data_IF_238816410880
#
_entry.id   IF_238816410880
#
_cell.length_a   1.000
_cell.length_b   1.000
_cell.length_c   1.000
_cell.angle_alpha   90.00
_cell.angle_beta   90.00
_cell.angle_gamma   90.00
#
_symmetry.space_group_name_H-M   'P 1'
#
loop_
_entity.id
_entity.type
_entity.pdbx_description
1 polymer ?
#
# COMPACT_ATOMS: atom_id res chain seq x y z
N UNK A 1 -3.40 -21.73 -4.74
CA UNK A 1 -1.94 -20.51 -4.57
C UNK A 1 -2.23 -19.61 -6.23
N UNK A 2 -2.72 -18.66 -5.68
CA UNK A 2 -2.64 -17.46 -6.98
C UNK A 2 -1.28 -16.76 -6.87
N UNK A 3 -0.87 -16.97 -8.45
CA UNK A 3 0.49 -16.11 -8.52
C UNK A 3 0.32 -14.50 -8.68
N UNK A 4 0.34 -13.48 -7.70
CA UNK A 4 0.34 -12.14 -7.82
C UNK A 4 1.28 -12.08 -9.47
N UNK A 5 0.90 -11.59 -10.31
CA UNK A 5 1.75 -11.29 -11.80
C UNK A 5 1.61 -9.59 -11.31
N UNK A 6 3.07 -8.90 -11.75
CA UNK A 6 3.88 -7.88 -11.49
C UNK A 6 3.56 -7.48 -13.00
N UNK A 7 2.72 -6.46 -13.53
CA UNK A 7 2.67 -6.33 -14.90
C UNK A 7 3.45 -5.10 -15.51
N UNK A 8 4.99 -5.22 -15.80
CA UNK A 8 5.40 -4.23 -15.73
C UNK A 8 5.00 -3.91 -17.70
N UNK A 9 4.59 -2.57 -17.66
CA UNK A 9 4.15 -2.79 -19.47
C UNK A 9 5.53 -1.99 -19.88
N UNK A 10 5.47 -2.43 -21.31
CA UNK A 10 6.50 -2.26 -22.07
C UNK A 10 6.49 -0.99 -22.71
N UNK A 11 7.03 -0.23 -23.45
CA UNK A 11 8.78 0.02 -23.12
C UNK A 11 9.14 1.46 -23.74
N UNK A 12 10.09 2.39 -23.32
CA UNK A 12 11.22 2.79 -24.10
C UNK A 12 11.79 3.83 -23.08
N UNK A 13 13.71 4.22 -23.74
CA UNK A 13 14.60 3.29 -23.64
C UNK A 13 15.37 3.23 -22.24
N UNK A 14 15.90 2.76 -22.31
CA UNK A 14 16.41 1.35 -21.41
C UNK A 14 17.70 2.26 -20.02
N UNK A 15 17.34 2.05 -18.70
CA UNK A 15 17.88 0.59 -18.20
C UNK A 15 19.03 0.72 -17.96
N UNK A 16 19.88 0.96 -16.95
CA UNK A 16 20.91 0.61 -16.08
C UNK A 16 20.99 0.58 -14.34
N UNK A 17 20.00 1.24 -14.02
CA UNK A 17 19.93 1.98 -12.49
C UNK A 17 18.38 1.08 -12.12
N UNK A 18 17.55 0.99 -12.89
CA UNK A 18 16.04 0.73 -12.75
C UNK A 18 16.45 -0.76 -12.62
N UNK A 19 17.21 -2.22 -12.93
CA UNK A 19 17.27 -3.39 -12.54
C UNK A 19 17.52 -3.25 -11.09
N UNK A 20 18.16 -2.21 -10.92
CA UNK A 20 18.57 -1.89 -9.18
C UNK A 20 17.78 -1.78 -8.37
N UNK A 21 16.90 -0.38 -8.85
CA UNK A 21 16.03 -0.15 -7.58
C UNK A 21 14.78 -0.91 -7.69
N UNK A 22 14.03 -1.60 -8.72
CA UNK A 22 12.66 -2.28 -8.94
C UNK A 22 13.30 -3.64 -8.01
N UNK A 23 14.22 -4.27 -8.48
CA UNK A 23 14.72 -5.30 -7.88
C UNK A 23 14.76 -5.18 -6.10
N UNK A 24 15.57 -4.54 -5.71
CA UNK A 24 15.71 -3.74 -4.45
C UNK A 24 13.79 -3.74 -3.79
N UNK A 25 13.47 -2.79 -4.47
CA UNK A 25 12.12 -2.50 -3.74
C UNK A 25 11.35 -4.07 -4.03
N UNK A 26 11.31 -5.22 -4.86
CA UNK A 26 10.81 -6.19 -4.68
C UNK A 26 11.75 -6.70 -3.68
N UNK A 27 12.75 -7.17 -3.47
CA UNK A 27 13.62 -7.69 -2.38
C UNK A 27 13.23 -7.39 -1.19
N UNK A 28 12.93 -5.74 -0.70
CA UNK A 28 12.28 -5.52 0.20
C UNK A 28 10.65 -5.78 0.67
N UNK A 29 10.19 -5.99 -0.62
CA UNK A 29 8.23 -6.44 -0.20
C UNK A 29 8.67 -7.75 0.34
N UNK A 30 9.32 -8.46 -0.61
CA UNK A 30 9.27 -10.15 -0.52
C UNK A 30 10.02 -10.00 1.04
N UNK A 31 10.76 -9.37 1.37
CA UNK A 31 11.50 -9.98 3.02
C UNK A 31 10.35 -8.89 4.15
N UNK A 32 9.50 -8.25 3.44
CA UNK A 32 8.36 -7.55 4.44
C UNK A 32 6.97 -8.65 4.94
N UNK A 33 6.99 -10.01 4.04
CA UNK A 33 5.93 -10.93 3.99
C UNK A 33 5.06 -10.24 4.20
N UNK A 34 3.91 -9.71 3.33
CA UNK A 34 3.26 -8.80 3.09
C UNK A 34 2.31 -9.60 1.95
N UNK A 35 1.24 -9.47 1.91
CA UNK A 35 0.57 -9.54 0.80
C UNK A 35 -0.36 -7.95 -0.27
N UNK A 36 0.61 -7.77 -1.04
CA UNK A 36 0.19 -6.67 -1.82
C UNK A 36 -0.78 -6.83 -3.01
N UNK A 37 -1.65 -5.83 -2.95
CA UNK A 37 -2.79 -5.66 -4.14
C UNK A 37 -3.05 -4.61 -4.55
N UNK A 38 -3.01 -4.32 -5.87
CA UNK A 38 -2.95 -3.03 -6.06
C UNK A 38 -3.93 -2.82 -7.03
N UNK A 39 -4.09 -1.58 -7.11
CA UNK A 39 -5.19 -1.52 -8.50
C UNK A 39 -4.64 0.13 -9.24
N UNK A 40 -4.98 0.37 -10.38
CA UNK A 40 -4.84 1.45 -10.55
C UNK A 40 -5.63 2.16 -11.11
N UNK A 41 -5.75 3.40 -10.39
CA UNK A 41 -7.34 4.39 -10.53
C UNK A 41 -6.96 5.48 -11.72
N UNK A 42 -5.86 5.46 -12.65
CA UNK A 42 -5.47 6.17 -13.68
C UNK A 42 -6.69 6.70 -14.79
N UNK A 43 -7.15 7.97 -14.31
CA UNK A 43 -8.12 8.65 -15.43
C UNK A 43 -7.54 8.44 -16.92
N UNK A 44 -8.17 8.92 -17.58
CA UNK A 44 -7.93 9.54 -19.03
C UNK A 44 -6.78 10.62 -19.25
N UNK A 45 -7.62 11.90 -18.50
CA UNK A 45 -6.95 13.04 -17.97
C UNK A 45 -5.28 12.75 -17.48
N UNK A 46 -5.41 12.32 -16.62
CA UNK A 46 -4.39 11.71 -15.81
C UNK A 46 -2.97 10.99 -16.83
N UNK A 47 -3.67 10.69 -17.42
CA UNK A 47 -2.50 9.53 -18.50
C UNK A 47 -2.31 10.35 -19.67
N UNK A 48 -3.43 11.71 -19.99
CA UNK A 48 -2.55 12.00 -21.24
C UNK A 48 -1.82 13.49 -20.44
N UNK A 49 -1.82 13.90 -19.34
CA UNK A 49 -1.15 14.74 -18.60
C UNK A 49 0.67 13.93 -18.49
N UNK A 50 0.48 12.50 -18.71
CA UNK A 50 1.39 11.56 -18.88
C UNK A 50 1.78 10.92 -16.96
N UNK A 51 0.88 11.21 -16.13
CA UNK A 51 0.53 10.83 -14.93
C UNK A 51 0.18 9.12 -14.74
N UNK A 52 0.99 8.11 -14.16
CA UNK A 52 0.12 7.34 -13.56
C UNK A 52 -0.20 6.84 -11.59
N UNK A 53 -1.56 6.67 -11.54
CA UNK A 53 -1.60 6.62 -10.30
C UNK A 53 -1.82 5.08 -10.24
N UNK A 54 -1.05 4.83 -8.99
CA UNK A 54 -1.29 3.50 -8.77
C UNK A 54 -2.00 3.37 -6.63
N UNK A 55 -2.60 2.79 -6.70
CA UNK A 55 -2.80 2.59 -5.44
C UNK A 55 -2.15 1.10 -5.06
N UNK A 56 -1.66 1.18 -3.88
CA UNK A 56 -1.02 -0.20 -3.46
C UNK A 56 -1.70 -0.55 -1.53
N UNK A 57 -2.35 -1.41 -1.69
CA UNK A 57 -2.84 -2.14 -0.09
C UNK A 57 -2.13 -3.40 0.70
N UNK A 58 -2.31 -3.86 1.54
CA UNK A 58 -2.45 -4.68 2.01
C UNK A 58 -3.30 -5.16 3.54
N UNK A 59 -3.71 -6.16 2.84
CA UNK A 59 -4.71 -7.06 4.31
C UNK A 59 -3.84 -7.61 5.58
N UNK A 60 -2.48 -7.15 5.31
CA UNK A 60 -1.58 -7.59 6.20
C UNK A 60 -0.79 -6.51 7.16
N UNK A 61 -1.26 -5.12 6.48
CA UNK A 61 -0.78 -3.70 6.99
C UNK A 61 -2.10 -2.72 7.08
N UNK A 62 -1.67 -1.88 8.23
CA UNK A 62 -2.38 -0.75 8.73
C UNK A 62 -2.04 0.20 8.35
N UNK A 63 -2.75 1.52 8.13
CA UNK A 63 -1.84 2.31 7.43
C UNK A 63 -1.71 3.49 8.88
N UNK A 64 -0.80 4.32 9.13
CA UNK A 64 -0.26 4.63 10.33
C UNK A 64 -1.01 6.39 10.44
N UNK A 65 -1.37 6.66 9.56
CA UNK A 65 -2.23 8.52 9.41
C UNK A 65 -3.93 8.22 9.12
N UNK A 66 -4.34 7.15 9.37
CA UNK A 66 -5.69 6.56 9.03
C UNK A 66 -6.90 6.90 10.13
N UNK A 67 -7.40 7.63 9.34
CA UNK A 67 -8.90 8.39 10.86
C UNK A 67 -9.23 6.81 11.72
N UNK A 68 -9.19 6.83 12.44
CA UNK A 68 -9.81 5.54 13.63
C UNK A 68 -11.24 5.29 13.20
N UNK A 69 -12.26 5.98 12.65
CA UNK A 69 -13.82 6.62 12.20
C UNK A 69 -13.82 5.76 10.88
N UNK A 70 -13.12 5.89 10.04
CA UNK A 70 -13.26 5.78 8.60
C UNK A 70 -12.68 4.69 8.22
N UNK A 71 -13.45 3.23 7.74
CA UNK A 71 -13.29 2.00 7.47
C UNK A 71 -12.05 2.04 6.18
N UNK A 72 -10.59 2.25 6.45
CA UNK A 72 -9.78 2.22 5.28
C UNK A 72 -10.12 0.58 4.55
N UNK A 73 -9.99 1.06 3.51
CA UNK A 73 -10.06 -0.14 1.73
C UNK A 73 -9.49 -1.30 1.96
N UNK A 74 -8.83 -1.62 3.43
CA UNK A 74 -8.44 -2.80 3.33
C UNK A 74 -7.89 -3.12 4.88
N UNK A 75 -8.09 -4.69 4.32
CA UNK A 75 -6.99 -5.36 6.17
C UNK A 75 -8.21 -5.63 7.38
N UNK A 76 -7.12 -5.72 8.24
CA UNK A 76 -7.61 -6.37 9.20
C UNK A 76 -7.93 -4.92 10.26
N UNK A 77 -8.50 -3.86 9.78
CA UNK A 77 -8.30 -2.71 10.72
C UNK A 77 -9.22 -2.53 11.81
N UNK A 78 -10.34 -3.15 11.61
CA UNK A 78 -11.33 -3.34 12.56
C UNK A 78 -10.70 -4.34 14.00
N UNK A 79 -9.50 -4.86 13.58
CA UNK A 79 -9.07 -5.87 14.74
C UNK A 79 -8.15 -5.07 15.62
N UNK A 80 -8.31 -4.31 16.50
CA UNK A 80 -7.35 -3.74 17.16
C UNK A 80 -6.70 -4.11 17.79
N UNK A 81 -7.06 -5.43 18.35
CA UNK A 81 -5.61 -6.00 18.93
C UNK A 81 -5.29 -6.86 18.13
N UNK A 82 -5.15 -6.89 17.24
CA UNK A 82 -4.03 -7.38 16.01
C UNK A 82 -3.44 -6.14 15.88
N UNK A 83 -3.95 -5.06 15.50
CA UNK A 83 -3.31 -3.56 15.34
C UNK A 83 -2.00 -3.21 16.23
N UNK A 84 -2.61 -3.72 17.35
CA UNK A 84 -1.98 -2.52 18.62
C UNK A 84 -2.00 -3.67 19.62
N UNK A 85 -0.95 -4.74 19.36
CA UNK A 85 -0.77 -6.15 20.43
C UNK A 85 -0.07 -5.34 21.79
N UNK A 86 -1.33 -5.05 22.96
CA UNK A 86 -0.80 -5.11 24.38
C UNK A 86 -1.17 -3.61 24.60
N UNK A 87 -2.09 -2.72 23.71
CA UNK A 87 -2.43 -1.54 23.95
C UNK A 87 -3.63 -1.42 25.08
N UNK A 88 -3.14 -0.23 25.74
CA UNK A 88 -3.89 -0.05 26.87
C UNK A 88 -4.52 1.26 26.30
N UNK A 89 -5.86 1.92 26.96
CA UNK A 89 -6.81 3.05 26.16
C UNK A 89 -7.69 2.99 25.43
N UNK A 90 -8.69 3.71 25.36
CA UNK A 90 -9.71 3.84 24.76
C UNK A 90 -9.74 3.93 23.40
N UNK A 91 -10.67 2.96 22.61
CA UNK A 91 -10.39 2.77 20.89
C UNK A 91 -12.07 3.59 20.06
N UNK A 92 -12.06 4.33 19.51
CA UNK A 92 -11.06 5.33 19.08
C UNK A 92 -10.56 6.05 19.99
N UNK A 93 -9.34 6.60 19.43
CA UNK A 93 -8.29 7.39 19.53
C UNK A 93 -9.10 8.87 20.06
N UNK A 94 -9.18 9.39 21.40
CA UNK A 94 -10.18 10.75 21.36
C UNK A 94 -9.03 11.84 20.93
N UNK A 95 -7.18 11.90 20.71
CA UNK A 95 -6.83 12.51 20.30
C UNK A 95 -6.42 11.80 18.62
N UNK A 96 -6.87 11.79 17.81
CA UNK A 96 -6.36 11.25 16.40
C UNK A 96 -5.16 12.04 16.30
N UNK A 97 -4.20 10.86 15.66
CA UNK A 97 -2.92 11.69 14.84
C UNK A 97 -3.25 12.99 14.10
N UNK A 98 -2.70 14.16 13.99
CA UNK A 98 -3.48 15.37 13.13
C UNK A 98 -3.17 15.22 11.93
N UNK A 99 -2.90 14.11 11.08
CA UNK A 99 -2.47 13.74 9.84
C UNK A 99 -3.92 12.99 9.59
N UNK A 100 -4.71 12.06 10.48
CA UNK A 100 -5.49 11.27 10.01
C UNK A 100 -6.83 11.84 10.26
#
# INVERSE_FOLDING_TARGET
MARVAVVVGRAGPRDSAARGDAARLRELVDALNVRPAYREPTTPEAATAGLRCVRVLSPDLAPLHADHRWPHLGGRAADVAWRYPGRSGRFPDPAPHPLG
#
